data_IF_426366994722
#
_entry.id   IF_426366994722
#
_cell.length_a   1.000
_cell.length_b   1.000
_cell.length_c   1.000
_cell.angle_alpha   90.00
_cell.angle_beta   90.00
_cell.angle_gamma   90.00
#
_symmetry.space_group_name_H-M   'P 1'
#
loop_
_entity.id
_entity.type
_entity.pdbx_description
1 polymer ?
#
# COMPACT_ATOMS: atom_id res chain seq x y z
N UNK A 1 -12.31 20.17 3.38
CA UNK A 1 -12.60 21.46 2.70
C UNK A 1 -14.31 21.94 3.36
N UNK A 2 -15.20 20.66 3.18
CA UNK A 2 -16.34 21.27 3.31
C UNK A 2 -16.77 21.70 4.82
N UNK A 3 -15.92 21.19 5.66
CA UNK A 3 -16.26 21.48 7.30
C UNK A 3 -15.93 23.33 7.26
N UNK A 4 -14.46 23.54 6.11
CA UNK A 4 -14.50 24.85 6.35
C UNK A 4 -15.39 26.09 5.67
N UNK A 5 -16.20 25.48 4.61
CA UNK A 5 -17.06 26.07 3.38
C UNK A 5 -18.15 26.39 4.51
N UNK A 6 -18.78 25.17 5.39
CA UNK A 6 -19.52 25.14 6.54
C UNK A 6 -19.40 26.51 7.38
N UNK A 7 -18.45 26.51 7.30
CA UNK A 7 -17.91 27.41 8.80
C UNK A 7 -17.43 28.96 8.29
N UNK A 8 -18.19 29.24 7.17
CA UNK A 8 -18.37 30.60 6.31
C UNK A 8 -17.32 31.07 5.12
N UNK A 9 -16.36 30.01 5.34
CA UNK A 9 -15.44 30.67 4.19
C UNK A 9 -16.00 29.73 2.98
N UNK A 10 -16.80 30.63 1.89
CA UNK A 10 -17.67 29.90 0.49
C UNK A 10 -16.29 30.35 -0.48
N UNK A 11 -15.13 31.50 -0.13
CA UNK A 11 -14.28 31.60 -1.31
C UNK A 11 -13.66 30.32 -1.58
N UNK A 12 -13.69 29.32 -0.86
CA UNK A 12 -12.95 27.89 -1.19
C UNK A 12 -13.43 27.35 -2.42
N UNK A 13 -14.54 27.71 -2.41
CA UNK A 13 -15.42 26.67 -3.76
C UNK A 13 -15.22 27.43 -4.88
N UNK A 14 -14.85 26.37 -6.27
CA UNK A 14 -14.65 26.36 -7.29
C UNK A 14 -15.30 27.78 -7.91
N UNK A 15 -16.50 28.38 -7.77
CA UNK A 15 -17.26 29.32 -8.06
C UNK A 15 -17.20 29.92 -6.87
N UNK A 16 -16.61 30.58 -5.76
CA UNK A 16 -16.37 31.46 -4.68
C UNK A 16 -17.48 31.51 -3.92
N UNK A 17 -19.17 30.53 -4.33
CA UNK A 17 -20.47 31.28 -3.79
C UNK A 17 -20.89 29.85 -3.10
N UNK A 18 -21.20 28.69 -3.91
CA UNK A 18 -21.50 27.69 -3.52
C UNK A 18 -20.37 26.46 -3.86
N UNK A 19 -21.11 25.09 -3.25
CA UNK A 19 -19.88 23.96 -3.57
C UNK A 19 -20.64 22.70 -4.35
N UNK A 20 -21.43 23.18 -4.84
CA UNK A 20 -22.17 22.32 -6.29
C UNK A 20 -20.69 22.02 -7.10
N UNK A 21 -20.16 23.06 -7.71
CA UNK A 21 -19.13 23.12 -8.51
C UNK A 21 -17.32 22.02 -7.84
N UNK A 22 -17.96 21.77 -6.75
CA UNK A 22 -16.80 21.12 -5.79
C UNK A 22 -15.70 22.90 -4.84
N UNK A 23 -14.86 22.59 -4.40
CA UNK A 23 -13.60 23.06 -3.93
C UNK A 23 -12.58 23.38 -4.85
N UNK A 24 -11.84 24.68 -4.64
CA UNK A 24 -10.57 24.76 -5.55
C UNK A 24 -9.39 24.10 -5.25
N UNK A 25 -9.57 23.31 -4.07
CA UNK A 25 -8.51 22.15 -4.11
C UNK A 25 -9.08 21.02 -3.92
N UNK A 26 -8.53 19.91 -4.21
CA UNK A 26 -9.01 18.67 -4.74
C UNK A 26 -9.39 17.99 -3.68
N UNK A 27 -9.69 16.88 -3.09
CA UNK A 27 -10.44 15.71 -1.62
C UNK A 27 -9.26 14.92 -2.79
N UNK A 28 -8.02 14.49 -1.43
CA UNK A 28 -7.11 14.07 -1.79
C UNK A 28 -7.96 12.25 -1.36
N UNK A 29 -9.08 11.89 -0.87
CA UNK A 29 -9.92 10.73 -1.01
C UNK A 29 -10.72 10.88 -2.47
N UNK A 30 -11.26 11.38 -2.49
CA UNK A 30 -12.84 11.80 -3.76
C UNK A 30 -12.25 11.88 -5.05
N UNK A 31 -11.52 13.13 -5.51
CA UNK A 31 -10.96 13.07 -6.28
C UNK A 31 -9.92 12.86 -7.06
N UNK A 32 -8.44 12.43 -6.02
CA UNK A 32 -7.68 11.80 -6.25
C UNK A 32 -7.51 10.14 -6.11
N UNK A 33 -7.49 9.98 -4.77
CA UNK A 33 -7.16 8.77 -4.43
C UNK A 33 -8.18 7.49 -4.87
N UNK A 34 -9.26 7.91 -5.09
CA UNK A 34 -10.56 7.03 -5.61
C UNK A 34 -10.56 6.81 -6.74
N UNK A 35 -10.58 7.47 -7.92
CA UNK A 35 -10.79 7.43 -8.65
C UNK A 35 -9.67 7.12 -9.75
N UNK A 36 -8.80 7.62 -9.28
CA UNK A 36 -7.69 7.24 -10.10
C UNK A 36 -6.22 6.22 -9.88
N UNK A 37 -6.65 5.96 -8.22
CA UNK A 37 -5.91 4.72 -7.60
C UNK A 37 -7.20 3.29 -6.70
N UNK A 38 -7.38 3.78 -5.68
CA UNK A 38 -8.72 2.73 -5.60
C UNK A 38 -9.45 2.17 -6.86
N UNK A 39 -10.17 3.02 -7.41
CA UNK A 39 -11.17 1.73 -7.96
C UNK A 39 -10.40 0.98 -9.22
N UNK A 40 -8.78 1.66 -9.15
CA UNK A 40 -8.02 0.07 -9.87
C UNK A 40 -7.07 -0.99 -9.15
N UNK A 41 -7.76 -0.61 -8.00
CA UNK A 41 -7.00 -1.59 -7.03
C UNK A 41 -5.56 -1.23 -6.66
N UNK A 42 -5.01 -0.05 -7.05
CA UNK A 42 -4.02 0.71 -6.49
C UNK A 42 -3.74 0.56 -4.46
N UNK A 43 -2.90 -0.19 -4.22
CA UNK A 43 -2.19 -0.38 -3.51
C UNK A 43 -1.05 -0.14 -2.44
N UNK A 44 -0.21 -0.45 -1.26
CA UNK A 44 0.97 0.05 -1.25
C UNK A 44 1.09 -1.61 -1.05
N UNK A 45 2.69 -1.78 -1.74
CA UNK A 45 3.65 -2.86 -1.92
C UNK A 45 5.06 -2.77 -1.78
N UNK A 46 5.06 -3.22 -0.89
CA UNK A 46 6.81 -3.29 -0.04
C UNK A 46 7.03 -4.45 0.03
N UNK A 47 8.32 -4.40 -0.89
CA UNK A 47 9.29 -5.80 -0.31
C UNK A 47 10.86 -5.70 -0.22
N UNK A 48 11.54 -6.34 0.96
CA UNK A 48 12.61 -6.46 1.31
C UNK A 48 13.37 -7.44 0.98
N UNK A 49 14.74 -7.40 0.52
CA UNK A 49 15.94 -7.84 0.26
C UNK A 49 16.24 -8.47 1.60
N UNK A 50 16.28 -10.19 1.90
CA UNK A 50 16.54 -10.61 3.17
C UNK A 50 17.86 -11.10 2.87
N UNK A 51 18.39 -10.84 2.08
CA UNK A 51 20.17 -11.05 2.00
C UNK A 51 21.07 -9.73 2.65
N UNK A 52 20.15 -8.68 2.41
CA UNK A 52 20.88 -7.40 3.42
C UNK A 52 21.77 -6.74 2.01
N UNK A 53 21.80 -7.76 0.66
CA UNK A 53 23.03 -6.97 -0.20
C UNK A 53 22.22 -6.09 -0.87
N UNK A 54 23.04 -4.99 -1.23
CA UNK A 54 22.54 -3.70 -2.14
C UNK A 54 22.16 -4.22 -3.75
N UNK A 55 23.08 -5.21 -4.14
CA UNK A 55 22.93 -5.81 -5.52
C UNK A 55 21.57 -6.28 -5.74
N UNK A 56 21.19 -7.21 -4.94
CA UNK A 56 19.75 -8.04 -4.75
C UNK A 56 18.69 -6.69 -4.91
N UNK A 57 18.66 -5.48 -4.23
CA UNK A 57 17.96 -4.98 -4.00
C UNK A 57 17.90 -4.00 -5.43
N UNK A 58 19.19 -4.04 -6.27
CA UNK A 58 19.33 -3.12 -7.47
C UNK A 58 18.59 -4.29 -8.51
N UNK A 59 18.71 -5.59 -8.47
CA UNK A 59 18.50 -6.63 -9.64
C UNK A 59 16.60 -6.72 -9.23
N UNK A 60 15.90 -6.55 -7.73
CA UNK A 60 14.84 -6.23 -8.01
C UNK A 60 13.96 -5.32 -8.32
N UNK A 61 14.37 -3.73 -8.22
CA UNK A 61 14.25 -2.93 -8.81
C UNK A 61 13.84 -2.77 -10.23
N UNK A 62 15.20 -3.53 -11.15
CA UNK A 62 15.04 -3.54 -12.64
C UNK A 62 13.95 -5.06 -12.87
N UNK A 63 13.97 -5.36 -12.22
CA UNK A 63 13.10 -6.69 -12.30
C UNK A 63 11.33 -5.79 -12.37
N UNK A 64 11.34 -5.09 -11.43
CA UNK A 64 9.96 -4.31 -11.00
C UNK A 64 9.70 -3.68 -12.33
N UNK A 65 10.34 -2.87 -12.72
CA UNK A 65 10.59 -1.45 -13.59
C UNK A 65 10.24 -2.63 -15.11
N UNK A 66 10.58 -3.73 -14.68
CA UNK A 66 10.52 -5.08 -16.27
C UNK A 66 8.48 -5.15 -16.25
N UNK A 67 8.27 -5.41 -14.90
CA UNK A 67 7.05 -5.24 -14.92
C UNK A 67 6.26 -4.33 -15.30
N UNK A 68 6.15 -3.00 -14.93
CA UNK A 68 5.59 -1.82 -14.84
C UNK A 68 5.90 -1.37 -16.41
N UNK A 69 4.18 -0.98 -17.19
CA UNK A 69 4.06 -0.63 -17.72
C UNK A 69 3.89 1.12 -17.57
N UNK A 70 4.99 1.52 -17.64
CA UNK A 70 4.67 3.47 -17.74
C UNK A 70 3.83 4.03 -18.42
N UNK A 71 3.43 3.53 -19.24
CA UNK A 71 2.25 4.31 -20.48
C UNK A 71 0.68 4.22 -20.03
N UNK A 72 0.82 3.33 -19.21
CA UNK A 72 -0.57 2.86 -18.81
C UNK A 72 -1.64 3.42 -17.74
N UNK A 73 -0.63 4.32 -17.12
CA UNK A 73 -1.59 5.52 -16.48
C UNK A 73 -0.19 5.98 -15.60
N UNK A 74 -0.76 7.52 -14.94
CA UNK A 74 0.08 8.24 -14.36
C UNK A 74 1.05 7.31 -13.13
N UNK A 75 0.24 6.40 -11.99
CA UNK A 75 1.11 6.13 -11.12
C UNK A 75 1.88 5.13 -11.54
N UNK A 76 1.92 4.47 -12.41
CA UNK A 76 2.38 3.54 -13.46
C UNK A 76 4.06 4.42 -13.93
N UNK A 77 3.79 5.73 -14.41
CA UNK A 77 5.05 6.05 -14.93
C UNK A 77 5.61 6.55 -13.67
N UNK A 78 4.96 7.03 -12.54
CA UNK A 78 5.51 7.47 -11.18
C UNK A 78 6.57 6.42 -10.25
N UNK A 79 5.23 5.18 -10.26
CA UNK A 79 6.56 4.34 -9.61
C UNK A 79 7.60 3.72 -10.63
N UNK A 80 7.70 3.76 -11.76
CA UNK A 80 8.52 3.76 -12.71
C UNK A 80 9.87 4.61 -12.81
N UNK A 81 9.70 5.94 -12.78
CA UNK A 81 10.58 6.79 -12.26
C UNK A 81 10.94 6.84 -10.64
N UNK A 82 10.18 6.68 -9.85
CA UNK A 82 10.67 6.23 -8.52
C UNK A 82 11.59 5.33 -8.44
N UNK A 83 11.63 3.91 -8.96
CA UNK A 83 12.24 3.12 -9.14
C UNK A 83 13.39 3.08 -9.87
N UNK A 84 13.28 3.94 -10.96
CA UNK A 84 14.77 4.54 -11.71
C UNK A 84 15.77 4.98 -11.09
N UNK A 85 15.03 6.40 -10.43
CA UNK A 85 15.92 7.08 -9.81
C UNK A 85 16.40 6.54 -8.33
N UNK A 86 15.44 5.49 -7.60
CA UNK A 86 15.92 4.99 -6.45
C UNK A 86 17.38 5.23 -5.75
N UNK A 87 18.52 4.44 -6.66
CA UNK A 87 19.85 4.29 -6.59
C UNK A 87 20.64 6.24 -6.36
N UNK A 88 20.40 6.34 -7.39
CA UNK A 88 20.85 7.79 -7.49
C UNK A 88 20.47 9.03 -6.51
N UNK A 89 18.95 9.06 -6.05
CA UNK A 89 18.77 9.80 -4.80
C UNK A 89 19.12 8.78 -3.75
N UNK A 90 19.37 7.36 -3.40
CA UNK A 90 19.89 6.65 -2.26
C UNK A 90 19.09 7.06 -1.39
N UNK A 91 17.68 6.14 -1.61
CA UNK A 91 16.56 5.66 -1.56
C UNK A 91 16.51 4.22 -0.44
N UNK A 92 17.38 4.40 0.43
CA UNK A 92 17.24 3.59 1.52
C UNK A 92 17.50 3.96 2.58
N UNK A 93 16.39 2.94 3.34
CA UNK A 93 16.00 3.14 4.65
C UNK A 93 16.39 2.49 5.65
N UNK A 94 17.57 2.26 6.51
CA UNK A 94 17.43 1.60 7.60
C UNK A 94 17.91 -0.01 6.78
N UNK A 95 17.24 -0.61 5.62
CA UNK A 95 17.54 -2.39 5.40
C UNK A 95 17.25 -2.17 3.34
N UNK A 96 17.55 -2.69 2.60
CA UNK A 96 17.57 -2.96 1.41
C UNK A 96 16.09 -3.56 1.14
N UNK A 97 14.95 -2.32 0.77
CA UNK A 97 13.65 -2.10 0.85
C UNK A 97 13.46 -1.24 -0.30
N UNK A 98 11.69 -1.75 -0.63
CA UNK A 98 11.40 -0.68 -1.69
C UNK A 98 9.97 -0.73 -1.51
N UNK A 99 9.22 0.03 -1.37
CA UNK A 99 7.74 1.02 -1.61
C UNK A 99 7.20 1.36 -2.62
N UNK A 100 5.98 0.67 -3.27
CA UNK A 100 5.36 1.26 -4.64
C UNK A 100 3.93 1.53 -4.06
N UNK A 101 3.14 1.87 -4.85
CA UNK A 101 2.24 2.22 -4.77
C UNK A 101 1.51 1.52 -6.31
N UNK A 102 0.95 0.26 -6.15
CA UNK A 102 0.89 -0.27 -7.17
C UNK A 102 -0.90 -1.01 -7.67
N UNK A 103 -0.87 -1.45 -8.45
CA UNK A 103 -2.40 -2.39 -8.69
C UNK A 103 -2.46 -3.28 -8.11
N UNK A 104 -3.20 -4.24 -8.14
CA UNK A 104 -3.87 -5.48 -8.22
C UNK A 104 -2.91 -6.44 -9.28
N UNK A 105 -3.09 -6.15 -10.06
CA UNK A 105 -2.09 -6.95 -10.99
C UNK A 105 -0.60 -6.85 -11.38
N UNK A 106 -0.52 -5.19 -11.19
CA UNK A 106 1.07 -5.50 -11.48
C UNK A 106 2.01 -5.93 -9.86
N UNK A 107 0.91 -5.63 -8.48
CA UNK A 107 1.54 -7.02 -7.63
C UNK A 107 2.03 -7.74 -7.75
N UNK A 108 0.72 -8.76 -8.40
CA UNK A 108 1.38 -10.23 -8.01
C UNK A 108 2.56 -10.36 -9.32
N UNK A 109 2.18 -9.70 -10.72
CA UNK A 109 3.16 -9.85 -11.48
C UNK A 109 4.58 -9.73 -11.13
N UNK A 110 4.53 -8.46 -10.96
CA UNK A 110 6.22 -8.35 -9.56
C UNK A 110 6.36 -9.11 -8.52
N UNK A 111 5.47 -10.20 -7.47
CA UNK A 111 5.91 -10.48 -6.85
C UNK A 111 6.35 -12.02 -7.38
N UNK A 112 5.57 -12.51 -8.76
CA UNK A 112 5.56 -13.87 -9.39
C UNK A 112 7.14 -14.03 -9.72
N UNK A 113 7.28 -12.71 -10.27
CA UNK A 113 8.96 -12.89 -11.24
C UNK A 113 9.95 -12.81 -9.67
N UNK A 114 9.56 -11.65 -8.66
CA UNK A 114 10.70 -12.06 -7.80
C UNK A 114 10.54 -13.17 -6.69
N UNK A 115 9.89 -14.36 -7.12
CA UNK A 115 10.00 -15.74 -6.52
C UNK A 115 10.93 -16.48 -7.99
N UNK A 116 10.22 -16.43 -8.47
CA UNK A 116 11.00 -16.92 -9.87
C UNK A 116 12.83 -16.74 -9.67
N UNK A 117 12.89 -15.33 -9.66
CA UNK A 117 14.36 -14.50 -9.39
C UNK A 117 15.21 -15.54 -8.06
N UNK A 118 14.00 -15.64 -7.24
CA UNK A 118 14.59 -16.53 -5.88
C UNK A 118 15.06 -17.94 -6.33
N UNK A 119 14.19 -18.63 -6.69
CA UNK A 119 14.31 -20.27 -7.07
C UNK A 119 15.40 -20.23 -8.07
N UNK A 120 15.70 -19.58 -9.01
CA UNK A 120 16.56 -19.10 -9.85
C UNK A 120 17.98 -18.79 -9.35
N UNK A 121 18.04 -18.50 -7.79
CA UNK A 121 19.59 -17.96 -7.18
C UNK A 121 19.85 -16.83 -8.03
N UNK A 122 19.15 -16.04 -8.05
CA UNK A 122 19.43 -14.80 -9.34
C UNK A 122 19.51 -13.89 -7.58
N UNK A 123 18.39 -13.76 -6.82
CA UNK A 123 18.95 -13.10 -5.16
C UNK A 123 18.13 -14.04 -4.22
N UNK A 124 19.36 -13.31 -3.26
CA UNK A 124 18.49 -14.34 -1.38
C UNK A 124 16.65 -14.20 -2.12
N UNK A 125 16.39 -14.34 -0.59
CA UNK A 125 14.99 -14.60 -0.45
C UNK A 125 14.17 -12.98 -0.06
N UNK A 126 13.36 -13.25 -0.67
CA UNK A 126 12.37 -11.19 -0.66
C UNK A 126 11.42 -11.65 0.42
N UNK A 127 10.69 -11.23 1.34
CA UNK A 127 9.85 -10.59 2.13
C UNK A 127 9.42 -9.62 1.10
N UNK A 128 7.73 -10.18 0.98
CA UNK A 128 6.67 -8.91 0.82
C UNK A 128 5.76 -8.33 2.15
N UNK A 129 5.22 -6.97 2.09
CA UNK A 129 4.32 -7.06 2.92
C UNK A 129 3.51 -5.63 2.24
N UNK A 130 2.73 -4.76 3.08
CA UNK A 130 2.16 -3.68 2.99
C UNK A 130 2.75 -2.95 4.18
N UNK A 131 2.46 -1.93 4.56
CA UNK A 131 2.31 -1.07 5.36
C UNK A 131 1.01 -1.36 5.92
N UNK A 132 1.04 -1.68 7.47
CA UNK A 132 0.54 -1.91 8.56
C UNK A 132 -0.57 -0.36 8.40
N UNK A 133 -2.13 -0.62 8.26
CA UNK A 133 -2.95 0.13 8.41
C UNK A 133 -4.29 0.25 9.54
N UNK A 134 -4.53 0.84 9.85
CA UNK A 134 -5.74 1.07 10.68
C UNK A 134 -7.11 0.88 10.43
N UNK A 135 -7.77 -0.75 10.81
CA UNK A 135 -8.78 -1.14 10.25
C UNK A 135 -9.75 -0.98 11.31
N UNK A 136 -9.74 0.12 12.25
CA UNK A 136 -10.57 0.25 13.14
C UNK A 136 -11.28 1.89 12.50
N UNK A 137 -10.35 1.95 11.80
CA UNK A 137 -11.20 3.81 11.12
C UNK A 137 -11.64 3.17 9.92
N UNK A 138 -13.03 3.39 9.25
CA UNK A 138 -13.16 2.99 8.01
C UNK A 138 -11.75 3.81 7.26
N UNK A 139 -12.09 3.41 5.57
CA UNK A 139 -11.17 4.30 4.99
C UNK A 139 -11.71 5.31 4.41
N UNK A 140 -12.79 5.56 3.55
CA UNK A 140 -12.65 6.52 2.93
C UNK A 140 -14.32 7.19 2.85
N UNK A 141 -14.65 8.41 3.27
CA UNK A 141 -13.86 9.54 3.09
C UNK A 141 -13.03 10.04 4.47
N UNK A 142 -13.09 9.17 5.60
CA UNK A 142 -12.65 9.66 6.20
C UNK A 142 -11.54 8.72 7.26
N UNK A 143 -10.63 7.68 6.33
CA UNK A 143 -9.51 7.50 6.58
C UNK A 143 -9.10 7.85 8.38
N UNK A 144 -8.77 6.94 9.12
CA UNK A 144 -8.15 7.27 10.11
C UNK A 144 -8.35 8.58 11.14
N UNK A 145 -9.38 9.19 10.43
CA UNK A 145 -10.02 10.55 11.11
C UNK A 145 -11.48 9.85 11.50
N UNK A 146 -11.45 9.72 12.87
CA UNK A 146 -12.96 9.57 13.24
C UNK A 146 -13.45 10.53 13.29
N UNK A 147 -14.67 10.73 12.42
CA UNK A 147 -15.69 11.55 12.61
C UNK A 147 -16.71 11.61 13.99
N UNK A 148 -16.37 9.98 13.81
CA UNK A 148 -17.38 9.24 14.58
C UNK A 148 -17.02 9.53 15.95
N UNK A 149 -18.30 10.14 17.11
CA UNK A 149 -18.33 10.49 18.33
C UNK A 149 -18.66 9.61 19.57
N UNK A 150 -19.79 8.54 19.04
CA UNK A 150 -20.64 7.97 20.00
C UNK A 150 -19.78 6.14 20.41
N UNK A 151 -18.23 6.28 19.58
CA UNK A 151 -17.55 4.92 20.34
C UNK A 151 -17.35 3.76 19.40
N UNK A 152 -18.02 4.38 18.60
CA UNK A 152 -18.57 3.08 17.37
C UNK A 152 -17.11 2.87 16.47
N UNK A 153 -16.31 3.74 16.39
CA UNK A 153 -15.18 3.89 15.56
C UNK A 153 -13.98 2.94 16.10
N UNK A 154 -14.29 2.50 17.13
CA UNK A 154 -13.46 1.32 18.21
C UNK A 154 -13.79 0.16 18.00
N UNK A 155 -13.07 -0.34 16.01
CA UNK A 155 -13.58 -1.44 15.94
C UNK A 155 -12.17 -2.61 16.09
N UNK A 156 -12.19 -3.33 16.81
CA UNK A 156 -12.11 -4.51 16.86
C UNK A 156 -11.80 -6.13 15.55
N UNK A 157 -12.76 -5.44 15.44
CA UNK A 157 -13.28 -7.07 14.59
C UNK A 157 -12.75 -7.08 13.29
N UNK A 158 -12.50 -6.13 12.30
CA UNK A 158 -11.96 -5.96 11.01
C UNK A 158 -10.46 -6.46 11.10
N UNK A 159 -10.58 -5.88 12.24
CA UNK A 159 -8.66 -6.11 12.47
C UNK A 159 -8.37 -7.93 12.93
N UNK A 160 -9.20 -8.15 13.52
CA UNK A 160 -9.46 -9.97 13.81
C UNK A 160 -9.54 -10.32 12.61
N UNK A 161 -10.42 -9.97 12.20
CA UNK A 161 -10.40 -11.23 10.95
C UNK A 161 -9.38 -10.88 9.44
N UNK A 162 -8.84 -9.70 9.03
CA UNK A 162 -7.65 -9.69 8.90
C UNK A 162 -6.66 -10.56 9.44
N UNK A 163 -6.21 -10.42 10.87
CA UNK A 163 -5.42 -11.15 11.58
C UNK A 163 -5.43 -12.84 11.17
N UNK A 164 -6.65 -13.16 11.60
CA UNK A 164 -7.10 -14.65 11.46
C UNK A 164 -6.77 -15.04 9.96
N UNK A 165 -7.58 -13.64 9.23
CA UNK A 165 -7.59 -14.73 7.15
C UNK A 165 -5.96 -14.96 6.77
N UNK A 166 -5.48 -14.07 7.38
CA UNK A 166 -3.70 -13.80 7.04
C UNK A 166 -3.15 -14.87 7.89
N UNK A 167 -3.17 -15.43 8.56
CA UNK A 167 -2.67 -16.63 9.61
C UNK A 167 -3.14 -17.50 8.81
N UNK A 168 -4.27 -17.80 8.50
CA UNK A 168 -4.82 -19.09 7.84
C UNK A 168 -4.12 -19.81 6.33
N UNK A 169 -4.25 -18.52 5.67
CA UNK A 169 -3.68 -18.30 4.63
C UNK A 169 -1.89 -18.38 4.67
N UNK A 170 -1.35 -18.76 5.45
CA UNK A 170 -0.32 -19.44 5.73
C UNK A 170 1.18 -17.69 5.52
N UNK A 171 1.00 -16.88 5.89
CA UNK A 171 2.02 -15.51 6.19
C UNK A 171 2.53 -16.09 6.94
N UNK A 172 4.28 -15.38 6.46
CA UNK A 172 5.43 -15.87 7.19
C UNK A 172 5.17 -14.64 8.41
N UNK A 173 4.60 -13.70 8.48
CA UNK A 173 4.16 -12.96 9.52
C UNK A 173 3.08 -12.43 9.65
N UNK A 174 2.40 -12.33 10.60
CA UNK A 174 1.01 -11.94 10.91
C UNK A 174 1.28 -10.94 12.03
N UNK A 175 0.65 -9.81 12.15
CA UNK A 175 0.45 -8.63 13.08
C UNK A 175 -0.69 -8.69 13.46
N UNK A 176 -0.79 -7.99 14.73
CA UNK A 176 -2.18 -7.42 15.35
C UNK A 176 -1.57 -6.35 16.66
N UNK A 177 -1.91 -5.30 16.38
CA UNK A 177 -1.32 -3.85 17.03
C UNK A 177 -1.74 -2.55 17.01
N UNK A 178 -2.10 -1.85 17.77
CA UNK A 178 -2.52 -0.34 18.32
C UNK A 178 -1.86 0.34 18.55
N UNK A 179 -0.93 0.42 17.20
CA UNK A 179 -0.08 1.56 17.15
C UNK A 179 0.08 1.89 15.67
N UNK A 180 1.13 3.06 15.48
CA UNK A 180 1.50 2.83 14.11
C UNK A 180 0.97 4.07 13.12
N UNK A 181 0.43 5.35 13.85
CA UNK A 181 -0.54 5.70 12.59
C UNK A 181 -1.61 7.08 13.62
N UNK A 182 -2.16 7.75 12.87
CA UNK A 182 -3.37 8.56 13.10
C UNK A 182 -4.74 7.52 13.79
N UNK A 183 -4.61 7.85 15.46
CA UNK A 183 -5.69 7.32 16.31
C UNK A 183 -4.86 5.45 17.19
N UNK A 184 -3.52 6.23 17.05
CA UNK A 184 -2.69 5.16 17.67
C UNK A 184 -3.29 5.36 19.68
N UNK A 185 -3.60 4.06 20.34
CA UNK A 185 -4.01 4.18 21.29
C UNK A 185 -5.89 3.43 21.42
N UNK A 186 -6.19 3.87 20.21
CA UNK A 186 -7.80 4.14 19.73
C UNK A 186 -7.83 3.06 18.58
N UNK A 187 -6.51 2.51 17.65
CA UNK A 187 -7.35 2.18 16.87
C UNK A 187 -6.67 0.74 16.70
N UNK A 188 -6.84 -0.34 16.00
CA UNK A 188 -6.12 -1.03 16.05
C UNK A 188 -5.56 -1.51 14.94
N UNK A 189 -4.39 -2.05 14.44
CA UNK A 189 -3.69 -2.20 13.12
C UNK A 189 -3.62 -3.52 13.07
N UNK A 190 -3.53 -3.79 11.45
CA UNK A 190 -3.11 -4.99 11.17
C UNK A 190 -2.15 -5.37 9.68
N UNK A 191 -1.61 -6.35 10.23
CA UNK A 191 -0.47 -6.15 9.13
C UNK A 191 0.06 -7.81 8.69
N UNK A 192 0.84 -8.05 7.43
CA UNK A 192 1.62 -9.28 7.26
C UNK A 192 2.60 -9.27 6.33
N UNK A 193 3.54 -9.97 6.19
CA UNK A 193 4.47 -10.32 5.29
C UNK A 193 5.01 -11.96 4.66
N UNK A 194 5.24 -12.26 3.74
CA UNK A 194 5.25 -13.17 3.33
C UNK A 194 6.56 -13.77 2.70
N UNK A 195 7.33 -14.30 2.79
CA UNK A 195 8.87 -14.37 2.35
C UNK A 195 8.38 -15.50 0.84
N UNK A 196 8.83 -14.96 0.06
CA UNK A 196 9.21 -15.79 -1.35
C UNK A 196 10.93 -16.22 -0.88
N UNK A 197 10.61 -17.63 -0.86
CA UNK A 197 11.86 -18.59 -0.72
C UNK A 197 11.95 -19.54 -2.31
N UNK A 198 11.53 -19.12 -2.77
CA UNK A 198 11.28 -19.71 -4.27
C UNK A 198 10.84 -20.98 -5.04
N UNK A 199 9.55 -21.56 -3.68
CA UNK A 199 9.08 -22.84 -3.17
C UNK A 199 8.13 -22.41 -4.38
N UNK A 200 7.09 -23.51 -5.07
CA UNK A 200 6.00 -23.50 -5.44
C UNK A 200 4.68 -23.75 -3.94
N UNK A 201 5.32 -23.64 -2.92
CA UNK A 201 4.59 -23.20 -1.87
C UNK A 201 3.98 -21.69 -2.08
N UNK A 202 5.28 -20.63 -2.13
CA UNK A 202 5.52 -19.47 -2.12
C UNK A 202 4.71 -19.00 -3.37
N UNK A 203 4.45 -19.38 -4.64
CA UNK A 203 4.15 -19.78 -5.80
C UNK A 203 2.32 -19.62 -6.14
N UNK A 204 2.42 -20.73 -5.10
CA UNK A 204 0.43 -21.35 -5.13
C UNK A 204 -0.28 -20.22 -3.80
N UNK A 205 0.97 -19.60 -2.98
CA UNK A 205 0.09 -18.18 -2.14
C UNK A 205 0.05 -17.04 -2.83
N UNK A 206 0.87 -16.97 -3.66
CA UNK A 206 0.64 -15.66 -4.54
C UNK A 206 -0.46 -15.92 -5.47
N UNK A 207 -0.95 -17.07 -5.73
CA UNK A 207 -2.03 -17.45 -6.81
C UNK A 207 -2.84 -17.04 -5.42
N UNK A 208 -3.21 -17.52 -4.60
CA UNK A 208 -4.84 -17.93 -4.28
C UNK A 208 -4.31 -16.34 -3.80
N UNK A 209 -4.31 -15.52 -3.22
CA UNK A 209 -4.72 -13.74 -2.81
C UNK A 209 -5.33 -13.26 -4.35
N UNK A 210 -4.86 -13.92 -5.55
CA UNK A 210 -5.39 -13.09 -6.39
C UNK A 210 -7.04 -12.92 -6.77
N UNK A 211 -8.04 -13.43 -6.01
CA UNK A 211 -9.64 -13.86 -5.70
C UNK A 211 -9.34 -13.17 -4.14
#
# INVERSE_FOLDING_TARGET
MKAIYDAGVHEISRNGVDEKDGFIWPSYVEDIMGPELFDYGYGPFRWVCLSGKPEDLIRTDHAAMACIDPTRRGQDMDNYNWIRDAEKNRLVVGTQARILYQDAEGRLKIALEFNRMVRDGEVGPIMLGRDHHDVSGTDSPFRETSNIRDGSNVMADMAVQCFAGNAARGMSLVALHNGGGVGIGKAINGGFGMVLDGSAVSYTHLRAHET
#
